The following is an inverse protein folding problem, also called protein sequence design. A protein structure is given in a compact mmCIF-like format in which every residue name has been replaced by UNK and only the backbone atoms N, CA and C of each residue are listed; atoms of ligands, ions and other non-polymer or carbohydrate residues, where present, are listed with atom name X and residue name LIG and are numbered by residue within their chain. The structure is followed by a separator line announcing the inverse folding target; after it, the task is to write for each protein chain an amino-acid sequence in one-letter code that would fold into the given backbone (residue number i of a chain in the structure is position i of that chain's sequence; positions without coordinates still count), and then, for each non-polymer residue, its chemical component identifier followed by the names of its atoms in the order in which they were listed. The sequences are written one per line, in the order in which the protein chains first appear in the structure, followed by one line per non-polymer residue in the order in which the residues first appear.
data_IF_299677240394
#
_entry.id   IF_299677240394
#
_cell.length_a   1.000
_cell.length_b   1.000
_cell.length_c   1.000
_cell.angle_alpha   90.00
_cell.angle_beta   90.00
_cell.angle_gamma   90.00
#
_symmetry.space_group_name_H-M   'P 1'
#
loop_
_entity.id
_entity.type
_entity.pdbx_description
1 polymer ?
#
# COMPACT_ATOMS: atom_id res chain seq x y z
N UNK A 1 -23.05 2.16 -0.68
CA UNK A 1 -23.02 3.22 -1.84
C UNK A 1 -21.80 2.18 -2.59
N UNK A 2 -21.91 2.14 -3.95
CA UNK A 2 -21.28 1.83 -4.62
C UNK A 2 -19.94 2.87 -5.32
N UNK A 3 -18.70 2.25 -4.91
CA UNK A 3 -17.72 3.01 -5.31
C UNK A 3 -16.58 2.70 -6.52
N UNK A 4 -15.34 3.49 -6.79
CA UNK A 4 -14.45 2.84 -7.60
C UNK A 4 -13.07 3.23 -6.82
N UNK A 5 -11.94 2.46 -7.20
CA UNK A 5 -10.80 3.00 -7.01
C UNK A 5 -9.77 2.31 -7.96
N UNK A 6 -8.86 2.64 -8.02
CA UNK A 6 -7.25 2.75 -8.69
C UNK A 6 -7.06 1.74 -7.87
N UNK A 7 -6.72 0.43 -8.04
CA UNK A 7 -5.83 -0.08 -7.06
C UNK A 7 -4.74 0.34 -7.15
N UNK A 8 -4.04 0.69 -5.99
CA UNK A 8 -2.27 1.09 -6.02
C UNK A 8 -1.77 -0.15 -4.44
N UNK A 9 -2.33 -0.67 -3.83
CA UNK A 9 -1.58 -2.05 -3.43
C UNK A 9 -2.90 -3.19 -3.06
N UNK A 10 -2.10 -4.87 -3.31
CA UNK A 10 -2.40 -5.88 -3.14
C UNK A 10 -1.46 -6.51 -2.15
N UNK A 11 -1.24 -5.87 -1.04
CA UNK A 11 -0.10 -6.42 -0.19
C UNK A 11 -0.57 -7.85 1.12
N UNK A 12 0.72 -8.59 1.40
CA UNK A 12 -0.02 -9.54 2.55
C UNK A 12 -0.50 -9.31 4.17
N UNK A 13 -1.37 -9.21 4.50
CA UNK A 13 -1.63 -9.17 5.83
C UNK A 13 -2.46 -10.29 6.65
N UNK A 14 -1.98 -10.69 7.89
CA UNK A 14 -2.61 -11.41 8.40
C UNK A 14 -2.97 -12.86 7.95
N UNK A 15 -2.20 -13.73 6.84
CA UNK A 15 -2.72 -14.58 6.23
C UNK A 15 -3.56 -14.41 5.17
N UNK A 16 -4.38 -13.18 4.53
CA UNK A 16 -4.94 -12.80 3.86
C UNK A 16 -3.95 -11.34 2.86
N UNK A 17 -5.10 -11.09 2.36
CA UNK A 17 -4.38 -9.42 1.74
C UNK A 17 -5.01 -8.20 2.22
N UNK A 18 -4.25 -7.15 1.79
CA UNK A 18 -4.60 -5.60 2.22
C UNK A 18 -5.15 -5.28 1.03
N UNK A 19 -6.24 -4.70 0.37
CA UNK A 19 -6.32 -3.77 -1.20
C UNK A 19 -6.20 -2.41 -0.65
N UNK A 20 -5.80 -1.67 -1.47
CA UNK A 20 -5.90 0.17 -1.11
C UNK A 20 -5.67 0.74 -2.35
N UNK A 21 -6.67 1.67 -2.73
CA UNK A 21 -6.24 2.69 -4.01
C UNK A 21 -6.94 3.95 -3.47
N UNK A 22 -6.51 4.80 -4.72
CA UNK A 22 -7.22 6.23 -4.70
C UNK A 22 -8.92 5.96 -5.30
N UNK A 23 -9.51 6.74 -4.44
CA UNK A 23 -11.10 6.80 -4.97
C UNK A 23 -11.22 7.64 -6.67
N UNK A 24 -12.10 6.89 -7.45
CA UNK A 24 -12.05 7.37 -8.66
C UNK A 24 -13.87 7.88 -9.09
N UNK A 25 -14.13 8.92 -9.63
CA UNK A 25 -15.44 9.24 -10.26
C UNK A 25 -16.12 8.16 -10.72
N UNK A 26 -17.70 8.56 -10.98
CA UNK A 26 -17.87 7.74 -11.94
C UNK A 26 -17.56 7.60 -13.27
N UNK A 27 -16.62 8.42 -13.89
CA UNK A 27 -16.28 8.31 -15.42
C UNK A 27 -14.51 7.39 -15.02
N UNK A 28 -14.47 7.15 -13.95
CA UNK A 28 -12.95 6.13 -13.81
C UNK A 28 -11.80 7.49 -13.77
N UNK A 29 -11.87 8.92 -13.63
CA UNK A 29 -11.45 9.97 -13.28
C UNK A 29 -10.86 10.04 -12.22
N UNK A 30 -10.15 11.06 -11.65
CA UNK A 30 -9.10 11.35 -10.33
C UNK A 30 -10.28 12.58 -10.32
N UNK A 31 -11.14 12.84 -9.14
CA UNK A 31 -11.76 13.46 -8.31
C UNK A 31 -10.78 14.70 -7.83
N UNK A 32 -11.24 15.94 -7.60
CA UNK A 32 -10.21 16.93 -7.53
C UNK A 32 -9.75 16.55 -6.04
N UNK A 33 -10.67 16.70 -4.68
CA UNK A 33 -9.88 15.91 -3.41
C UNK A 33 -9.82 14.04 -3.74
N UNK A 34 -8.25 13.76 -3.74
CA UNK A 34 -8.00 12.43 -3.88
C UNK A 34 -8.09 11.65 -2.35
N UNK A 35 -8.72 10.68 -1.99
CA UNK A 35 -8.74 10.02 -1.09
C UNK A 35 -8.78 8.40 -1.17
N UNK A 36 -8.14 7.83 -0.42
CA UNK A 36 -7.58 6.44 -0.31
C UNK A 36 -8.81 6.22 0.01
N UNK A 37 -8.95 4.85 0.12
CA UNK A 37 -10.18 3.97 0.32
C UNK A 37 -9.36 2.42 0.27
N UNK A 38 -9.32 1.72 1.45
CA UNK A 38 -8.80 0.14 1.83
C UNK A 38 -10.20 -0.22 1.99
N UNK A 39 -10.93 -1.32 1.33
CA UNK A 39 -12.17 -2.44 1.68
C UNK A 39 -11.08 -2.87 2.57
N UNK A 40 -11.97 -3.43 3.61
CA UNK A 40 -11.67 -4.53 4.52
C UNK A 40 -12.97 -5.37 5.25
N UNK A 41 -12.80 -6.49 5.32
CA UNK A 41 -13.67 -7.71 5.87
C UNK A 41 -13.62 -7.95 7.14
N UNK A 42 -14.98 -8.04 7.47
CA UNK A 42 -15.58 -8.57 8.88
C UNK A 42 -14.53 -9.58 9.56
N UNK A 43 -13.33 -9.57 9.91
CA UNK A 43 -12.18 -10.45 10.13
C UNK A 43 -11.33 -9.54 11.24
N UNK A 44 -11.10 -10.59 11.93
CA UNK A 44 -9.73 -10.32 13.35
C UNK A 44 -9.05 -8.85 12.87
N UNK A 45 -8.39 -8.78 11.45
CA UNK A 45 -7.23 -7.54 11.05
C UNK A 45 -8.05 -6.99 9.60
N UNK A 46 -9.04 -7.60 9.39
CA UNK A 46 -10.02 -6.99 8.57
C UNK A 46 -9.90 -7.37 7.00
N UNK A 47 -8.56 -8.16 6.76
CA UNK A 47 -7.32 -9.03 6.14
C UNK A 47 -9.21 -9.41 4.98
N UNK A 48 -8.59 -9.40 3.54
CA UNK A 48 -9.74 -10.25 2.76
C UNK A 48 -8.87 -11.62 1.77
N UNK A 49 -9.99 -12.44 2.04
CA UNK A 49 -9.32 -13.90 1.71
C UNK A 49 -8.87 -13.89 0.08
N UNK A 50 -7.24 -14.17 0.16
CA UNK A 50 -6.41 -14.43 -1.26
C UNK A 50 -7.16 -14.92 -2.00
N UNK A 51 -7.76 -15.80 -1.98
CA UNK A 51 -8.98 -16.50 -3.39
C UNK A 51 -9.26 -15.48 -4.06
N UNK A 52 -9.88 -14.42 -3.53
CA UNK A 52 -10.91 -13.51 -3.83
C UNK A 52 -10.12 -12.22 -4.84
N UNK A 53 -8.57 -12.11 -4.55
CA UNK A 53 -8.03 -10.67 -4.79
C UNK A 53 -6.68 -11.06 -5.39
N UNK A 54 -6.36 -11.98 -5.05
CA UNK A 54 -4.64 -12.69 -6.10
C UNK A 54 -4.23 -12.51 -7.39
N UNK A 55 -5.63 -12.68 -8.19
CA UNK A 55 -5.76 -12.24 -9.51
C UNK A 55 -5.33 -10.70 -9.87
N UNK A 56 -6.07 -9.61 -8.68
CA UNK A 56 -5.68 -8.08 -8.62
C UNK A 56 -4.22 -7.72 -8.68
N UNK A 57 -3.97 -6.41 -9.53
CA UNK A 57 -3.00 -6.06 -9.61
C UNK A 57 -2.73 -4.87 -9.66
N UNK A 58 -1.41 -3.92 -9.35
CA UNK A 58 -1.76 -2.25 -9.04
C UNK A 58 -2.14 -2.05 -10.52
N UNK A 59 -2.88 -0.50 -10.46
CA UNK A 59 -3.35 -0.05 -11.52
C UNK A 59 -4.72 -1.01 -11.88
N UNK A 60 -5.28 -2.05 -11.47
CA UNK A 60 -6.48 -2.07 -11.92
C UNK A 60 -7.48 -1.63 -11.81
N UNK A 61 -8.98 -1.06 -11.96
CA UNK A 61 -9.75 0.18 -11.82
C UNK A 61 -10.87 -1.34 -11.19
N UNK A 62 -11.40 -1.22 -10.11
CA UNK A 62 -11.85 -1.70 -9.02
C UNK A 62 -13.32 -1.06 -8.76
N UNK A 63 -14.32 -1.73 -8.64
CA UNK A 63 -15.34 -1.54 -8.70
C UNK A 63 -16.23 -2.57 -7.52
N UNK A 64 -16.74 -1.82 -6.10
CA UNK A 64 -17.42 -2.36 -5.23
C UNK A 64 -18.04 -1.56 -4.18
N UNK A 65 -19.07 -2.18 -3.65
CA UNK A 65 -20.26 -1.50 -2.64
C UNK A 65 -19.45 -1.59 -1.40
N UNK A 66 -19.45 -0.38 -0.64
CA UNK A 66 -19.60 0.14 0.81
C UNK A 66 -20.74 -0.12 1.58
N UNK A 67 -20.54 -0.88 2.65
CA UNK A 67 -21.56 -1.07 3.47
C UNK A 67 -21.66 -0.01 4.67
N UNK A 68 -20.50 0.09 5.31
CA UNK A 68 -20.40 0.80 6.40
C UNK A 68 -19.08 1.58 6.07
N UNK A 69 -18.69 2.60 7.26
CA UNK A 69 -17.22 3.47 8.00
C UNK A 69 -16.80 1.87 8.63
N UNK A 70 -14.93 1.69 8.30
CA UNK A 70 -14.81 1.12 9.09
C UNK A 70 -12.88 1.44 9.69
N UNK A 71 -13.77 3.21 9.68
CA UNK A 71 -12.02 4.08 10.18
C UNK A 71 -11.81 3.22 11.46
N UNK A 72 -10.39 2.88 12.07
CA UNK A 72 -10.24 2.70 13.59
C UNK A 72 -8.52 3.33 13.36
N UNK A 73 -8.96 4.22 14.73
CA UNK A 73 -7.47 4.94 14.82
C UNK A 73 -7.18 5.59 13.48
N UNK A 74 -5.89 6.13 13.11
CA UNK A 74 -4.81 6.54 12.41
C UNK A 74 -5.63 6.21 10.98
N UNK A 75 -5.89 4.83 10.85
CA UNK A 75 -6.45 4.16 9.44
C UNK A 75 -8.09 4.59 9.16
N UNK A 76 -8.20 5.80 8.70
CA UNK A 76 -9.40 6.53 8.12
C UNK A 76 -10.27 6.03 6.95
N UNK A 77 -9.12 5.37 6.20
CA UNK A 77 -9.39 4.95 5.03
C UNK A 77 -10.37 3.74 5.03
N UNK A 78 -10.01 2.98 5.77
CA UNK A 78 -11.41 1.60 6.05
C UNK A 78 -12.45 1.52 5.93
N UNK A 79 -12.82 1.07 4.71
CA UNK A 79 -14.60 0.77 4.61
C UNK A 79 -14.82 -0.92 4.47
N UNK A 80 -15.62 -1.21 5.52
CA UNK A 80 -16.63 -2.67 5.02
C UNK A 80 -17.03 -2.66 3.85
N UNK A 81 -16.87 -3.49 3.04
CA UNK A 81 -17.53 -4.05 1.55
C UNK A 81 -17.97 -5.06 1.53
N UNK A 82 -19.21 -5.29 0.56
CA UNK A 82 -19.38 -6.55 0.16
C UNK A 82 -18.50 -7.41 -1.08
N UNK A 83 -18.03 -8.53 -0.34
CA UNK A 83 -16.95 -9.10 -1.20
C UNK A 83 -17.86 -9.77 -2.26
N UNK A 84 -19.11 -10.05 -2.35
CA UNK A 84 -19.69 -10.20 -3.57
C UNK A 84 -19.41 -9.45 -4.95
N UNK A 85 -19.62 -8.32 -4.29
CA UNK A 85 -19.60 -6.69 -4.92
C UNK A 85 -18.02 -6.18 -6.03
N UNK A 86 -17.06 -6.84 -5.47
CA UNK A 86 -15.95 -6.59 -5.91
C UNK A 86 -15.73 -7.26 -7.29
N UNK A 87 -15.29 -6.39 -8.34
CA UNK A 87 -15.12 -6.73 -9.32
C UNK A 87 -14.16 -5.52 -10.12
N UNK A 88 -13.10 -6.60 -11.11
CA UNK A 88 -12.32 -5.24 -12.10
C UNK A 88 -13.19 -5.08 -13.15
N UNK A 89 -13.06 -3.72 -13.46
CA UNK A 89 -13.44 -3.15 -14.42
C UNK A 89 -12.66 -2.45 -15.37
N UNK A 90 -11.54 -2.37 -15.29
CA UNK A 90 -10.62 -1.78 -16.20
C UNK A 90 -9.16 -1.68 -15.31
N UNK A 91 -8.39 -0.79 -16.51
CA UNK A 91 -6.97 -0.55 -15.86
C UNK A 91 -6.60 0.93 -15.95
N UNK A 92 -6.07 1.60 -14.87
CA UNK A 92 -5.61 2.84 -14.67
C UNK A 92 -4.57 3.68 -15.77
N UNK A 93 -4.65 4.65 -16.15
CA UNK A 93 -3.54 5.16 -17.03
C UNK A 93 -2.53 5.27 -15.91
N UNK A 94 -0.61 4.73 -16.30
CA UNK A 94 0.18 4.53 -15.64
C UNK A 94 0.67 5.82 -15.52
N UNK A 95 0.52 6.31 -16.74
CA UNK A 95 1.27 8.15 -16.81
C UNK A 95 0.99 9.05 -15.58
N UNK A 96 -0.55 8.49 -15.02
CA UNK A 96 -1.21 9.64 -14.01
C UNK A 96 -0.64 9.31 -12.79
N UNK A 97 -0.17 8.54 -12.66
CA UNK A 97 0.68 7.98 -11.07
C UNK A 97 1.34 9.28 -10.92
N UNK A 98 1.98 9.88 -11.24
CA UNK A 98 2.55 11.38 -10.38
C UNK A 98 1.61 12.37 -9.87
N UNK A 99 -0.03 12.28 -10.51
CA UNK A 99 -0.96 12.81 -9.97
C UNK A 99 -1.42 12.48 -9.01
N UNK A 100 -1.36 11.03 -8.12
CA UNK A 100 -1.18 10.75 -7.03
C UNK A 100 -0.68 10.93 -5.81
N UNK A 101 0.63 11.39 -6.52
CA UNK A 101 1.84 11.76 -5.31
C UNK A 101 1.32 12.85 -4.31
N UNK A 102 0.48 13.14 -3.68
CA UNK A 102 -0.20 14.37 -3.03
C UNK A 102 0.24 14.37 -1.53
N UNK A 103 1.11 13.52 -1.31
CA UNK A 103 1.61 14.06 0.31
C UNK A 103 2.92 14.72 0.06
N UNK A 104 3.31 15.71 0.84
CA UNK A 104 4.41 16.64 0.94
C UNK A 104 5.19 17.10 1.67
N UNK A 105 4.48 15.79 2.86
CA UNK A 105 4.96 15.88 4.03
C UNK A 105 7.20 15.71 4.60
N UNK A 106 7.78 16.18 5.18
CA UNK A 106 9.04 16.00 5.07
C UNK A 106 9.56 14.39 5.66
N UNK A 107 8.74 14.00 6.17
CA UNK A 107 8.71 12.65 6.68
C UNK A 107 7.88 11.74 6.61
N UNK A 108 7.66 10.38 6.21
CA UNK A 108 6.71 9.19 5.65
C UNK A 108 5.62 9.65 7.06
N UNK A 109 4.48 9.86 7.03
CA UNK A 109 3.98 9.67 8.07
C UNK A 109 3.86 10.56 9.45
N UNK A 110 5.08 12.06 9.15
CA UNK A 110 5.02 12.48 9.92
C UNK A 110 6.78 12.38 11.17
N UNK A 111 6.77 10.97 10.85
CA UNK A 111 7.53 10.12 11.64
C UNK A 111 9.13 9.72 10.83
N UNK A 112 10.38 10.13 11.44
CA UNK A 112 11.65 9.80 11.31
C UNK A 112 11.76 8.35 11.15
N UNK A 113 12.60 7.45 9.97
CA UNK A 113 12.88 6.09 10.46
C UNK A 113 11.83 5.38 9.91
N UNK A 114 12.07 3.88 10.40
CA UNK A 114 11.08 2.81 10.17
C UNK A 114 9.59 2.24 10.99
N UNK A 115 9.63 3.29 12.03
CA UNK A 115 8.23 3.09 12.65
C UNK A 115 8.24 4.16 13.56
N UNK A 116 6.81 4.53 13.88
CA UNK A 116 6.21 5.42 14.91
C UNK A 116 5.85 5.02 16.32
N UNK A 117 6.42 5.68 17.34
CA UNK A 117 5.57 4.98 18.53
C UNK A 117 3.99 4.91 18.70
N UNK A 118 3.66 4.27 19.56
CA UNK A 118 1.80 4.31 19.87
C UNK A 118 2.14 6.06 20.20
N UNK A 119 2.56 6.85 21.20
CA UNK A 119 2.55 7.83 21.31
C UNK A 119 2.53 9.22 20.18
N UNK A 120 3.46 8.36 19.28
CA UNK A 120 3.48 9.76 18.60
C UNK A 120 2.48 9.58 17.10
N UNK A 121 1.74 8.10 17.35
CA UNK A 121 0.35 8.60 16.22
C UNK A 121 -0.50 9.31 16.01
N UNK A 122 -0.83 9.89 17.41
CA UNK A 122 -1.78 10.55 18.10
C UNK A 122 -2.69 11.59 16.70
N UNK A 123 -2.03 12.22 16.25
CA UNK A 123 -2.57 13.27 15.29
C UNK A 123 -2.87 12.64 14.05
N UNK A 124 -2.09 11.31 13.15
CA UNK A 124 -2.47 10.69 12.39
C UNK A 124 -3.43 10.73 12.04
N UNK A 125 -4.44 10.87 10.52
CA UNK A 125 -5.08 10.38 10.20
C UNK A 125 -5.74 9.26 8.81
N UNK A 126 -4.11 9.21 8.75
CA UNK A 126 -4.36 8.11 7.37
C UNK A 126 -3.31 6.90 7.60
N UNK A 127 -2.83 5.66 6.65
CA UNK A 127 -2.14 5.11 6.82
C UNK A 127 -1.71 4.44 5.61
N UNK A 128 -1.75 5.24 4.49
CA UNK A 128 -1.01 4.81 3.01
C UNK A 128 -1.22 6.25 2.66
N UNK A 129 0.47 6.18 1.98
CA UNK A 129 1.13 7.13 1.18
C UNK A 129 1.62 6.51 0.21
N UNK A 130 1.50 7.52 -1.45
CA UNK A 130 2.15 6.68 -2.40
C UNK A 130 3.00 8.08 -2.50
N UNK A 131 4.47 7.60 -2.92
CA UNK A 131 5.64 8.14 -2.92
C UNK A 131 5.81 7.97 -4.39
N UNK A 132 6.49 8.89 -4.80
CA UNK A 132 8.19 8.57 -6.40
C UNK A 132 9.18 8.65 -5.73
N UNK A 133 10.41 7.43 -6.23
CA UNK A 133 11.69 8.00 -5.84
C UNK A 133 12.51 7.50 -7.17
N UNK A 134 13.98 7.83 -7.03
CA UNK A 134 14.54 7.30 -8.24
C UNK A 134 15.93 7.15 -8.05
N UNK A 135 16.18 6.69 -6.07
CA UNK A 135 17.26 6.74 -5.97
C UNK A 135 16.92 5.54 -4.51
N UNK A 136 17.19 4.24 -5.43
CA UNK A 136 16.52 3.27 -4.42
C UNK A 136 17.51 1.67 -4.59
N UNK A 137 17.32 0.92 -3.80
CA UNK A 137 17.97 -0.21 -3.70
C UNK A 137 17.54 -1.32 -2.87
N UNK A 138 17.49 -2.71 -3.81
CA UNK A 138 16.30 -4.14 -2.82
C UNK A 138 17.27 -4.48 -2.36
N UNK A 139 17.35 -5.12 -1.02
CA UNK A 139 18.38 -5.43 0.22
C UNK A 139 17.46 -6.55 0.27
N UNK A 140 18.36 -7.86 0.70
CA UNK A 140 17.83 -9.35 1.14
C UNK A 140 18.32 -9.21 2.68
N UNK A 141 18.07 -9.41 3.84
CA UNK A 141 18.17 -9.20 4.75
C UNK A 141 17.86 -10.94 5.69
N UNK A 142 18.76 -11.38 5.89
CA UNK A 142 18.43 -12.66 6.74
C UNK A 142 18.42 -12.79 8.19
N UNK A 143 17.47 -12.88 8.95
CA UNK A 143 17.53 -12.90 10.14
C UNK A 143 17.57 -14.49 11.04
N UNK A 144 18.06 -14.35 11.78
CA UNK A 144 18.38 -15.70 12.58
C UNK A 144 17.36 -16.70 12.59
N UNK A 145 16.16 -15.78 13.42
CA UNK A 145 14.85 -16.80 13.80
C UNK A 145 13.94 -17.05 12.93
N UNK A 146 14.08 -16.89 11.45
CA UNK A 146 13.52 -16.57 10.38
C UNK A 146 13.88 -17.38 9.29
N UNK A 147 13.46 -18.57 8.63
CA UNK A 147 13.38 -19.79 7.59
C UNK A 147 14.11 -18.79 6.66
N UNK A 148 13.33 -18.19 6.28
CA UNK A 148 13.70 -16.96 4.70
C UNK A 148 13.91 -15.95 4.72
N UNK A 149 14.85 -14.87 3.74
CA UNK A 149 14.92 -13.41 3.83
C UNK A 149 13.99 -12.78 4.01
N UNK A 150 14.73 -11.62 4.36
CA UNK A 150 13.25 -10.85 4.03
C UNK A 150 13.48 -9.66 3.11
N UNK A 151 12.56 -9.54 1.91
CA UNK A 151 13.21 -8.29 0.89
C UNK A 151 12.70 -7.14 1.41
N UNK A 152 13.62 -6.53 1.10
CA UNK A 152 13.46 -4.92 1.88
C UNK A 152 13.83 -3.99 0.51
N UNK A 153 13.43 -2.50 0.62
CA UNK A 153 13.81 -1.54 -0.24
C UNK A 153 14.22 -0.31 0.81
N UNK A 154 15.34 -0.29 0.17
CA UNK A 154 16.14 1.34 0.34
C UNK A 154 15.94 2.42 -0.35
N UNK A 155 15.18 3.67 0.03
CA UNK A 155 15.25 4.36 -0.69
C UNK A 155 15.21 6.03 -0.37
N UNK A 156 15.14 7.14 -0.96
CA UNK A 156 15.52 8.25 -0.15
C UNK A 156 13.83 8.69 -0.49
N UNK A 157 13.61 9.15 -0.01
CA UNK A 157 11.96 10.34 0.44
C UNK A 157 12.46 11.71 1.05
N UNK A 158 12.22 12.87 0.05
CA UNK A 158 12.81 13.98 0.79
C UNK A 158 14.05 14.65 1.77
N UNK A 159 14.92 13.66 1.11
CA UNK A 159 16.46 13.31 1.43
C UNK A 159 16.56 12.87 3.00
N UNK A 160 15.66 11.80 3.47
CA UNK A 160 15.91 11.08 4.34
C UNK A 160 15.94 9.73 3.84
N UNK A 161 16.67 9.01 3.82
CA UNK A 161 16.96 7.99 3.75
C UNK A 161 15.72 6.69 4.43
N UNK A 162 15.17 5.50 3.50
CA UNK A 162 14.13 4.70 4.37
C UNK A 162 14.60 3.53 4.15
N UNK A 163 14.94 2.46 5.03
CA UNK A 163 15.20 1.08 4.59
C UNK A 163 14.09 -0.08 5.48
N UNK A 164 12.70 -0.19 4.35
CA UNK A 164 11.38 -1.07 4.93
C UNK A 164 11.28 -2.18 4.14
N UNK A 165 10.26 -2.97 4.91
CA UNK A 165 10.24 -4.69 4.32
C UNK A 165 9.34 -4.34 3.32
N UNK A 166 9.30 -5.03 1.81
CA UNK A 166 8.33 -5.13 1.10
C UNK A 166 6.96 -5.90 1.11
N UNK A 167 6.07 -6.43 0.82
CA UNK A 167 5.29 -6.45 1.44
C UNK A 167 3.74 -7.21 0.12
N UNK A 168 4.69 -6.57 -0.89
CA UNK A 168 3.80 -6.35 -2.15
C UNK A 168 4.16 -8.32 -2.99
N UNK A 169 3.38 -9.00 -2.86
CA UNK A 169 3.71 -10.54 -3.40
C UNK A 169 3.73 -10.73 -4.76
N UNK A 170 3.30 -9.70 -5.47
CA UNK A 170 3.50 -9.65 -6.84
C UNK A 170 4.96 -9.09 -7.54
N UNK A 171 5.24 -8.48 -6.59
CA UNK A 171 6.94 -7.80 -6.45
C UNK A 171 7.84 -9.33 -6.30
N UNK A 172 7.18 -9.42 -5.11
CA UNK A 172 8.17 -10.25 -4.24
C UNK A 172 8.59 -11.78 -5.10
N UNK A 173 7.31 -12.36 -5.71
CA UNK A 173 7.22 -13.41 -6.97
C UNK A 173 8.59 -12.91 -8.27
N UNK A 174 8.01 -12.14 -8.54
CA UNK A 174 8.73 -11.64 -9.84
C UNK A 174 10.16 -11.45 -9.77
N UNK A 175 10.70 -10.67 -8.33
CA UNK A 175 11.47 -10.39 -7.74
C UNK A 175 12.89 -11.88 -7.58
N UNK A 176 11.83 -12.81 -7.27
CA UNK A 176 12.36 -14.43 -6.83
C UNK A 176 12.99 -14.73 -8.15
N UNK A 177 12.20 -14.89 -9.31
CA UNK A 177 12.57 -15.20 -10.21
C UNK A 177 13.35 -14.64 -11.41
N UNK A 178 14.07 -13.00 -11.17
CA UNK A 178 14.35 -11.91 -12.15
C UNK A 178 15.21 -11.04 -10.60
N UNK A 179 16.30 -10.96 -10.42
CA UNK A 179 17.14 -10.09 -10.03
C UNK A 179 17.19 -8.77 -10.29
N UNK A 180 17.39 -8.62 -11.49
CA UNK A 180 17.83 -7.80 -12.15
C UNK A 180 16.45 -7.26 -12.89
N UNK A 181 15.46 -7.23 -11.99
CA UNK A 181 13.98 -6.94 -12.23
C UNK A 181 13.98 -5.09 -12.41
N UNK A 182 14.49 -4.72 -11.19
CA UNK A 182 14.78 -3.05 -11.81
C UNK A 182 15.89 -2.37 -12.51
N UNK A 183 16.81 -3.24 -12.65
CA UNK A 183 18.05 -2.68 -13.58
C UNK A 183 17.72 -1.87 -14.65
N UNK A 184 18.22 -0.45 -14.74
CA UNK A 184 18.00 0.39 -15.36
C UNK A 184 15.98 1.25 -15.52
N UNK A 185 15.51 0.89 -14.18
CA UNK A 185 14.15 1.28 -13.91
C UNK A 185 14.60 2.90 -13.47
N UNK A 186 14.25 3.93 -14.18
CA UNK A 186 14.40 5.07 -13.35
C UNK A 186 13.85 6.03 -12.73
N UNK A 187 12.76 5.93 -12.50
CA UNK A 187 11.61 6.07 -10.98
C UNK A 187 10.71 4.77 -10.44
N UNK A 188 10.50 5.01 -9.61
CA UNK A 188 9.72 3.66 -8.55
C UNK A 188 8.63 4.40 -7.81
N UNK A 189 7.48 4.06 -7.96
CA UNK A 189 6.37 4.59 -6.95
C UNK A 189 6.15 3.57 -5.94
N UNK A 190 6.01 3.65 -4.95
CA UNK A 190 6.08 3.03 -3.74
C UNK A 190 5.13 3.69 -3.07
N UNK A 191 3.73 2.49 -2.44
CA UNK A 191 2.74 2.50 -1.50
C UNK A 191 3.54 2.43 -0.02
N UNK A 192 3.55 3.39 0.31
CA UNK A 192 4.16 2.83 1.84
C UNK A 192 3.09 2.92 3.07
N UNK A 193 2.76 2.19 3.37
CA UNK A 193 1.38 1.38 4.76
C UNK A 193 2.24 1.43 5.89
N UNK A 194 1.51 2.31 6.80
CA UNK A 194 1.96 1.62 8.04
C UNK A 194 0.91 0.84 8.89
N UNK A 195 1.52 -0.33 9.66
CA UNK A 195 0.82 -1.40 9.82
C UNK A 195 -0.15 -0.72 11.12
N UNK A 196 -0.18 -1.85 11.91
CA UNK A 196 -1.46 -2.22 13.05
C UNK A 196 0.24 -2.36 14.36
N UNK A 197 -0.56 -1.73 15.40
CA UNK A 197 0.52 -1.99 16.58
C UNK A 197 1.15 -2.98 17.07
N UNK A 198 2.28 -2.99 17.28
CA UNK A 198 3.49 -4.19 17.31
C UNK A 198 4.39 -3.62 18.14
N UNK A 199 4.36 -4.07 19.29
CA UNK A 199 5.08 -4.34 20.48
C UNK A 199 5.47 -2.63 21.01
N UNK A 200 4.24 -2.07 20.86
CA UNK A 200 4.52 -0.53 20.96
C UNK A 200 4.82 0.61 19.60
N UNK A 201 5.29 0.07 19.01
CA UNK A 201 5.03 0.48 17.61
C UNK A 201 4.96 0.29 16.29
N UNK A 202 4.15 0.96 15.27
CA UNK A 202 3.44 1.08 14.20
C UNK A 202 4.62 0.88 13.37
N UNK A 203 4.72 0.10 12.70
CA UNK A 203 5.99 -0.47 11.19
C UNK A 203 5.68 0.01 9.93
N UNK A 204 6.33 1.21 9.35
CA UNK A 204 6.75 1.35 7.66
C UNK A 204 7.24 -0.13 7.17
N UNK A 205 6.05 -0.27 6.28
CA UNK A 205 5.49 -1.20 5.28
C UNK A 205 5.95 -0.76 3.47
N UNK A 206 6.60 -0.99 2.54
CA UNK A 206 6.23 -1.12 1.28
C UNK A 206 5.19 -2.25 0.75
N UNK A 207 3.78 -1.74 1.01
CA UNK A 207 3.05 -2.28 0.05
C UNK A 207 2.92 -2.71 -1.39
N UNK A 208 3.55 -2.13 -2.23
CA UNK A 208 3.52 -1.99 -3.28
C UNK A 208 5.12 -1.54 -4.11
N UNK A 209 5.34 -1.75 -4.86
CA UNK A 209 5.97 -1.39 -5.66
C UNK A 209 5.79 -1.06 -7.30
N UNK A 210 5.70 0.24 -8.13
CA UNK A 210 5.06 0.33 -9.31
C UNK A 210 6.09 0.89 -10.13
N UNK A 211 6.73 0.25 -11.32
CA UNK A 211 7.44 0.52 -12.26
C UNK A 211 7.29 0.46 -13.42
#
# INVERSE_FOLDING_TARGET
MKTRIVCLANSYKEGGRCIAGIELNKNNELPHDLKWLRPVCNTLHGEIPTMLVQHLKPLDILKFKIIANASEGFQSENVLFDKKSLKRIGTFDHLKLSDLCFDHSLYLFEGKGKAISEEGIGQLNHSLILISTSIFEIVERKYEEKPNSQIRIKFDYNSNEYDLPVTDPIFLDKYKNNKDLLLGVPLLYLVVSLGILHEGWHYKLVACIIF
#
